data_IF_121883552166
#
_entry.id   IF_121883552166
#
_cell.length_a   1.000
_cell.length_b   1.000
_cell.length_c   1.000
_cell.angle_alpha   90.00
_cell.angle_beta   90.00
_cell.angle_gamma   90.00
#
_symmetry.space_group_name_H-M   'P 1'
#
loop_
_entity.id
_entity.type
_entity.pdbx_description
1 polymer ?
#
# COMPACT_ATOMS: atom_id res chain seq x y z
N UNK A 1 40.24 14.96 29.26
CA UNK A 1 40.90 16.34 29.89
C UNK A 1 39.23 16.95 31.30
N UNK A 2 40.15 17.53 32.51
CA UNK A 2 38.81 18.06 33.43
C UNK A 2 38.10 19.42 32.74
N UNK A 3 38.37 20.01 31.66
CA UNK A 3 37.84 21.59 31.18
C UNK A 3 35.94 20.88 31.55
N UNK A 4 35.65 21.88 31.19
CA UNK A 4 34.11 22.27 31.32
C UNK A 4 33.90 22.40 29.94
N UNK A 5 32.46 21.86 29.79
CA UNK A 5 31.93 21.73 28.21
C UNK A 5 31.97 23.22 27.50
N UNK A 6 31.67 24.04 28.42
CA UNK A 6 31.44 25.46 28.06
C UNK A 6 32.69 26.10 27.55
N UNK A 7 34.08 25.64 27.50
CA UNK A 7 35.40 26.37 27.41
C UNK A 7 36.00 26.93 28.03
N UNK A 8 34.85 28.05 28.96
CA UNK A 8 35.28 29.09 30.22
C UNK A 8 36.59 28.89 30.43
N UNK A 9 37.51 29.61 30.68
CA UNK A 9 38.79 29.93 31.23
C UNK A 9 38.56 29.07 33.07
N UNK A 10 39.67 27.98 32.94
CA UNK A 10 39.43 27.62 34.54
C UNK A 10 38.14 26.92 34.98
N UNK A 11 37.03 26.80 34.33
CA UNK A 11 36.56 25.95 34.63
C UNK A 11 36.90 24.67 34.28
N UNK A 12 36.09 23.71 35.36
CA UNK A 12 36.37 21.97 35.35
C UNK A 12 35.15 21.69 35.48
N UNK A 13 34.91 20.43 35.70
CA UNK A 13 34.03 19.42 35.78
C UNK A 13 35.09 17.65 35.57
N UNK A 14 34.76 17.26 36.94
CA UNK A 14 35.39 15.71 36.59
C UNK A 14 34.44 14.81 36.81
N UNK A 15 32.80 15.26 37.21
CA UNK A 15 32.13 14.13 37.29
C UNK A 15 31.59 14.15 35.43
N UNK A 16 31.68 14.77 34.62
CA UNK A 16 31.58 14.47 33.14
C UNK A 16 31.78 12.65 32.56
N UNK A 17 31.01 12.32 32.45
CA UNK A 17 31.55 10.21 31.69
C UNK A 17 31.02 9.39 33.07
N UNK A 18 31.46 10.10 34.40
CA UNK A 18 31.16 8.95 35.48
C UNK A 18 29.83 9.23 36.00
N UNK A 19 28.78 8.09 35.12
CA UNK A 19 27.33 8.13 35.91
C UNK A 19 27.02 7.44 36.63
N UNK A 20 28.24 6.76 37.68
CA UNK A 20 27.81 6.13 38.71
C UNK A 20 27.94 6.82 40.30
N UNK A 21 28.48 8.03 39.68
CA UNK A 21 28.86 9.40 41.08
C UNK A 21 27.50 9.61 41.24
N UNK A 22 26.82 9.85 42.56
CA UNK A 22 25.70 10.23 43.08
C UNK A 22 25.56 11.08 43.90
N UNK A 23 26.98 11.75 44.56
CA UNK A 23 26.64 12.98 45.40
C UNK A 23 28.31 13.08 45.81
N UNK A 24 28.13 15.04 45.74
CA UNK A 24 29.71 15.21 46.22
C UNK A 24 29.94 15.17 48.13
N UNK A 25 30.62 14.86 48.41
CA UNK A 25 31.14 14.80 50.00
C UNK A 25 32.03 15.74 50.44
N UNK A 26 31.56 17.22 51.47
CA UNK A 26 32.76 17.88 51.19
C UNK A 26 33.42 17.67 52.81
N UNK A 27 34.07 17.24 53.14
CA UNK A 27 35.63 16.40 53.61
C UNK A 27 36.84 17.33 53.89
N UNK A 28 37.08 17.40 55.23
CA UNK A 28 38.80 17.70 55.40
C UNK A 28 38.71 18.26 56.85
N UNK A 29 40.00 18.41 56.95
CA UNK A 29 40.44 19.19 58.20
C UNK A 29 40.08 20.76 58.50
N UNK A 30 40.22 21.24 57.20
CA UNK A 30 39.79 22.69 57.10
C UNK A 30 39.68 23.32 54.94
N UNK A 31 38.49 22.74 55.02
CA UNK A 31 38.21 22.49 53.54
C UNK A 31 37.84 23.34 53.36
N UNK A 32 38.61 24.04 51.60
CA UNK A 32 38.50 25.12 50.95
C UNK A 32 37.61 24.44 49.68
N UNK A 33 36.23 25.41 49.48
CA UNK A 33 35.47 24.20 48.15
C UNK A 33 36.14 24.99 46.82
N UNK A 34 36.29 24.06 46.02
CA UNK A 34 36.64 23.93 44.89
C UNK A 34 35.76 24.67 43.63
N UNK A 35 35.67 25.30 42.73
CA UNK A 35 34.65 26.22 41.87
C UNK A 35 34.44 24.94 41.21
N UNK A 36 35.55 23.90 40.87
CA UNK A 36 35.29 22.54 40.31
C UNK A 36 34.01 21.56 40.68
N UNK A 37 33.96 21.18 42.28
CA UNK A 37 33.21 20.57 42.52
C UNK A 37 31.48 21.18 42.57
N UNK A 38 31.44 22.65 42.22
CA UNK A 38 30.01 22.84 41.97
C UNK A 38 29.50 22.79 40.75
N UNK A 39 30.21 22.26 39.81
CA UNK A 39 30.09 21.90 38.27
C UNK A 39 30.12 20.87 38.90
N UNK A 40 30.55 20.39 39.64
CA UNK A 40 30.42 18.22 39.38
C UNK A 40 29.22 17.98 40.20
N UNK A 41 29.08 18.70 41.07
CA UNK A 41 27.34 18.80 41.71
C UNK A 41 26.37 19.18 40.75
N UNK A 42 26.44 20.08 40.06
CA UNK A 42 25.37 19.93 38.92
C UNK A 42 25.46 18.90 38.00
N UNK A 43 26.25 18.43 37.32
CA UNK A 43 26.25 17.24 36.22
C UNK A 43 26.04 16.17 37.33
N UNK A 44 25.96 15.75 38.27
CA UNK A 44 25.90 14.74 39.09
C UNK A 44 24.16 15.06 39.68
N UNK A 45 23.64 15.93 39.49
CA UNK A 45 22.31 16.62 40.01
C UNK A 45 21.41 16.03 38.49
N UNK A 46 21.81 16.75 37.53
CA UNK A 46 21.29 16.50 36.14
C UNK A 46 21.32 15.31 35.79
N UNK A 47 22.50 14.19 36.00
CA UNK A 47 22.13 13.10 35.40
C UNK A 47 21.43 12.04 36.08
N UNK A 48 21.07 12.27 37.63
CA UNK A 48 20.09 11.75 37.99
C UNK A 48 18.43 12.12 37.86
N UNK A 49 18.22 13.41 37.46
CA UNK A 49 17.29 14.14 36.54
C UNK A 49 16.86 13.41 35.46
N UNK A 50 18.07 13.42 34.54
CA UNK A 50 17.73 12.77 33.63
C UNK A 50 17.35 11.53 33.23
N UNK A 51 18.69 10.78 33.85
CA UNK A 51 17.76 9.05 34.35
C UNK A 51 16.33 9.07 34.66
N UNK A 52 15.97 9.77 35.53
CA UNK A 52 14.39 9.80 36.34
C UNK A 52 13.62 10.03 35.03
N UNK A 53 13.68 11.41 34.64
CA UNK A 53 12.74 11.58 33.38
C UNK A 53 12.55 10.89 32.15
N UNK A 54 14.05 9.90 32.10
CA UNK A 54 14.05 9.03 30.61
C UNK A 54 13.88 7.52 31.29
N UNK A 55 12.65 7.51 31.87
CA UNK A 55 11.77 6.06 32.42
C UNK A 55 10.10 6.93 31.64
N UNK A 56 10.11 8.08 31.79
CA UNK A 56 8.97 8.57 30.99
C UNK A 56 8.82 8.86 30.11
N UNK A 57 9.88 9.64 29.56
CA UNK A 57 9.76 10.45 28.71
C UNK A 57 11.19 10.37 27.38
N UNK A 58 11.51 10.28 26.54
CA UNK A 58 12.73 10.32 25.69
C UNK A 58 12.87 11.57 25.09
N UNK A 59 14.23 11.99 24.58
CA UNK A 59 14.41 13.20 24.04
C UNK A 59 13.59 13.06 22.32
N UNK A 60 13.00 14.47 22.32
CA UNK A 60 11.95 14.56 21.44
C UNK A 60 10.92 14.63 21.61
N UNK A 61 10.74 14.23 22.56
CA UNK A 61 9.37 13.98 22.81
C UNK A 61 8.47 15.11 23.34
N UNK A 62 7.37 15.53 22.48
CA UNK A 62 6.34 16.22 22.19
C UNK A 62 5.31 16.44 23.77
N UNK A 63 5.47 17.59 24.64
CA UNK A 63 4.82 17.62 26.04
C UNK A 63 3.81 18.57 25.90
N UNK A 64 3.79 19.54 24.94
CA UNK A 64 2.69 20.85 23.97
C UNK A 64 2.59 21.36 23.47
N UNK A 65 1.91 21.67 21.92
CA UNK A 65 1.92 22.11 21.02
C UNK A 65 3.29 21.15 20.38
N UNK A 66 3.66 21.93 19.29
CA UNK A 66 4.78 21.54 18.67
C UNK A 66 4.08 20.74 17.43
N UNK A 67 3.34 20.80 16.71
CA UNK A 67 2.37 20.29 16.16
C UNK A 67 3.30 20.15 14.52
N UNK A 68 2.93 19.49 13.74
CA UNK A 68 3.44 19.38 12.41
C UNK A 68 2.48 19.51 11.13
N UNK A 69 2.30 20.52 9.73
CA UNK A 69 1.63 20.70 9.05
C UNK A 69 2.44 19.84 8.04
N UNK A 70 2.51 19.43 6.64
CA UNK A 70 2.84 19.04 5.38
C UNK A 70 2.29 19.29 4.24
N UNK A 71 2.55 20.02 3.63
CA UNK A 71 2.60 20.89 2.17
C UNK A 71 3.86 19.96 1.04
N UNK A 72 2.97 18.86 0.62
CA UNK A 72 3.77 17.77 0.08
C UNK A 72 3.85 18.39 -1.49
N UNK A 73 3.38 19.12 -2.09
CA UNK A 73 3.24 19.96 -3.41
C UNK A 73 4.57 21.27 -3.32
N UNK A 74 4.54 21.52 -2.08
CA UNK A 74 5.73 22.83 -1.92
C UNK A 74 7.28 22.44 -1.45
N UNK A 75 6.79 21.37 -0.78
CA UNK A 75 8.30 20.70 -0.11
C UNK A 75 8.65 21.29 1.03
N UNK A 76 7.17 21.50 1.73
CA UNK A 76 7.28 22.86 3.33
C UNK A 76 6.75 21.86 4.64
N UNK A 77 7.42 21.84 5.29
CA UNK A 77 6.42 21.61 6.98
C UNK A 77 6.57 22.74 7.99
N UNK A 78 5.31 23.33 8.27
CA UNK A 78 5.03 24.28 9.21
C UNK A 78 5.00 23.46 10.55
N UNK A 79 5.74 24.21 11.52
CA UNK A 79 5.90 23.93 12.95
C UNK A 79 5.11 24.14 14.32
N UNK A 80 4.79 24.32 14.69
CA UNK A 80 3.84 25.32 15.82
C UNK A 80 4.53 25.63 16.57
N UNK A 81 4.65 26.53 17.86
CA UNK A 81 5.30 26.72 18.88
C UNK A 81 4.89 25.19 20.05
N UNK A 82 5.99 25.35 20.65
CA UNK A 82 5.19 24.18 21.97
C UNK A 82 6.53 23.92 22.65
N UNK A 83 6.01 22.88 23.73
CA UNK A 83 7.15 21.96 24.40
C UNK A 83 7.76 20.72 24.22
N UNK A 84 9.10 20.94 24.05
CA UNK A 84 9.51 19.53 24.03
C UNK A 84 10.61 18.84 25.11
N UNK A 85 10.45 17.54 25.40
CA UNK A 85 11.32 17.16 26.54
C UNK A 85 13.04 16.73 26.20
N UNK A 86 13.98 17.54 26.62
CA UNK A 86 15.01 17.27 25.74
C UNK A 86 16.04 17.23 27.28
N UNK A 87 17.17 16.47 26.99
CA UNK A 87 18.30 16.92 27.98
C UNK A 87 18.06 16.69 29.41
N UNK A 88 16.64 15.93 30.02
CA UNK A 88 16.03 15.80 31.04
C UNK A 88 15.34 16.71 31.38
N UNK A 89 14.72 17.55 30.49
CA UNK A 89 14.21 19.27 30.86
C UNK A 89 12.94 19.01 29.76
N UNK A 90 11.98 20.23 30.22
CA UNK A 90 10.75 20.52 28.90
C UNK A 90 11.16 21.82 28.64
N UNK A 91 11.59 21.97 27.49
CA UNK A 91 12.07 23.16 26.86
C UNK A 91 11.46 23.81 25.41
N UNK A 92 10.90 25.09 25.74
CA UNK A 92 10.49 25.77 24.80
C UNK A 92 10.71 25.60 23.09
N UNK A 93 9.70 25.44 22.34
CA UNK A 93 10.46 25.79 21.14
C UNK A 93 9.59 26.90 20.15
N UNK A 94 10.13 28.03 19.26
CA UNK A 94 9.16 28.75 18.38
C UNK A 94 8.36 28.29 17.43
N UNK A 95 7.66 28.50 16.91
CA UNK A 95 7.25 28.11 15.46
C UNK A 95 8.37 28.13 14.37
N UNK A 96 8.15 27.34 13.08
CA UNK A 96 9.06 27.81 12.52
C UNK A 96 8.84 26.89 11.20
N UNK A 97 9.22 27.21 10.12
CA UNK A 97 9.26 26.81 8.66
C UNK A 97 9.60 26.45 7.78
N UNK A 98 10.26 25.00 7.80
CA UNK A 98 10.83 24.17 6.78
C UNK A 98 10.70 24.29 5.73
N UNK A 99 11.85 24.57 5.12
CA UNK A 99 11.88 24.45 3.15
C UNK A 99 12.63 23.24 2.85
N UNK A 100 12.51 22.63 1.60
CA UNK A 100 13.07 21.79 0.94
C UNK A 100 13.55 20.45 1.78
N UNK A 101 12.36 20.29 2.49
CA UNK A 101 12.39 18.49 3.21
C UNK A 101 12.16 17.53 2.14
N UNK A 102 13.17 16.71 1.98
CA UNK A 102 12.79 15.75 1.12
C UNK A 102 11.42 14.75 1.05
N UNK A 103 10.16 14.87 0.26
CA UNK A 103 9.22 14.30 0.48
C UNK A 103 9.45 12.72 -0.37
N UNK A 104 9.94 12.13 -0.52
CA UNK A 104 10.35 11.22 -1.33
C UNK A 104 11.06 10.50 -0.19
N UNK A 105 11.13 8.83 0.08
CA UNK A 105 11.54 8.49 1.19
C UNK A 105 12.05 8.68 2.77
N UNK A 106 12.81 8.61 3.26
CA UNK A 106 12.54 8.54 4.90
C UNK A 106 12.97 10.12 5.12
N UNK A 107 12.69 10.77 6.00
CA UNK A 107 13.00 12.13 6.16
C UNK A 107 12.86 12.53 7.97
N UNK A 108 13.83 13.00 8.21
CA UNK A 108 14.26 13.29 10.17
C UNK A 108 13.56 14.66 10.43
N UNK A 109 12.61 15.13 11.31
CA UNK A 109 12.53 16.27 11.68
C UNK A 109 12.78 16.50 13.22
N UNK A 110 13.18 17.20 13.67
CA UNK A 110 14.04 17.57 14.85
C UNK A 110 14.12 19.03 15.79
N UNK A 111 14.51 18.79 16.67
CA UNK A 111 15.25 20.26 16.99
C UNK A 111 16.73 20.03 17.85
N UNK A 112 17.11 21.33 16.72
CA UNK A 112 18.25 21.19 17.63
C UNK A 112 18.68 21.90 19.48
N UNK A 113 19.39 20.99 19.89
CA UNK A 113 19.78 22.07 21.28
C UNK A 113 21.21 23.10 21.19
N UNK A 114 20.79 24.21 21.92
CA UNK A 114 22.06 25.30 21.59
C UNK A 114 21.93 25.24 22.85
N UNK A 115 23.38 25.55 23.22
CA UNK A 115 24.02 25.75 24.74
C UNK A 115 24.84 27.09 24.18
N UNK A 116 24.54 27.91 25.21
CA UNK A 116 25.03 29.47 25.61
C UNK A 116 25.69 29.57 26.62
N UNK A 117 26.38 30.62 26.91
CA UNK A 117 27.26 30.77 28.49
C UNK A 117 27.12 32.59 28.56
N UNK A 118 26.47 33.06 29.53
CA UNK A 118 26.66 34.25 29.47
C UNK A 118 27.56 34.55 30.51
N UNK A 119 27.99 35.25 30.48
CA UNK A 119 29.54 35.68 31.85
C UNK A 119 29.16 37.30 32.55
N UNK A 120 29.60 37.90 33.31
CA UNK A 120 29.80 39.09 33.66
C UNK A 120 29.66 39.92 32.66
N UNK A 121 30.54 39.54 31.58
CA UNK A 121 31.03 40.64 30.80
C UNK A 121 30.01 40.71 30.02
N UNK A 122 28.69 39.78 29.64
CA UNK A 122 27.47 40.16 28.77
C UNK A 122 26.77 40.65 30.21
N UNK A 123 26.64 40.51 31.32
CA UNK A 123 25.06 40.15 32.15
C UNK A 123 25.97 41.30 33.59
N UNK A 124 26.51 42.76 33.95
CA UNK A 124 26.86 42.93 34.88
C UNK A 124 26.27 42.66 36.19
N UNK A 125 25.06 42.59 36.35
CA UNK A 125 24.60 41.84 37.73
C UNK A 125 24.89 40.42 37.72
N UNK A 126 25.82 39.97 37.57
CA UNK A 126 26.55 39.00 37.80
C UNK A 126 27.59 39.00 38.54
N UNK A 127 27.82 40.26 38.66
CA UNK A 127 29.10 40.55 39.34
C UNK A 127 28.53 40.42 41.02
N UNK A 128 29.74 40.54 42.39
CA UNK A 128 29.38 40.40 43.22
C UNK A 128 28.86 41.86 44.29
N UNK A 129 27.59 41.51 44.13
CA UNK A 129 26.83 42.45 44.72
C UNK A 129 26.88 43.36 46.68
N UNK A 130 27.18 42.51 47.30
CA UNK A 130 27.19 42.98 48.47
C UNK A 130 28.79 44.07 49.15
N UNK A 131 28.24 45.04 49.53
CA UNK A 131 28.93 46.38 49.75
C UNK A 131 29.68 46.05 50.41
N UNK A 132 31.24 46.63 50.31
CA UNK A 132 32.12 46.06 51.25
C UNK A 132 32.68 44.74 51.55
N UNK A 133 32.08 43.48 51.01
CA UNK A 133 32.51 42.05 51.04
C UNK A 133 33.73 41.83 50.10
N UNK A 134 34.82 40.72 50.28
CA UNK A 134 36.10 40.42 49.53
C UNK A 134 35.48 40.06 47.93
N UNK A 135 34.40 39.93 47.94
CA UNK A 135 33.59 39.12 46.67
C UNK A 135 32.50 40.41 46.00
N UNK A 136 33.00 42.16 46.41
CA UNK A 136 32.71 42.97 45.49
C UNK A 136 32.69 42.99 44.45
N UNK A 137 32.22 43.01 43.37
CA UNK A 137 32.60 43.50 41.74
C UNK A 137 33.46 42.62 41.16
N UNK A 138 33.67 41.19 41.95
CA UNK A 138 34.11 39.37 41.34
C UNK A 138 33.14 39.24 40.51
N UNK A 139 34.00 38.49 39.13
CA UNK A 139 33.02 37.82 38.40
C UNK A 139 32.28 36.91 39.26
N UNK A 140 31.02 36.46 38.85
CA UNK A 140 30.47 35.54 39.42
C UNK A 140 30.09 34.32 38.43
N UNK A 141 29.56 33.01 38.95
CA UNK A 141 28.80 32.25 37.77
C UNK A 141 28.77 32.18 36.77
N UNK A 142 29.10 31.75 35.88
CA UNK A 142 28.08 32.00 34.39
C UNK A 142 26.90 31.44 34.52
N UNK A 143 26.01 32.03 33.37
CA UNK A 143 24.12 31.24 33.39
C UNK A 143 24.83 30.57 32.26
N UNK A 144 23.76 29.54 32.25
CA UNK A 144 23.78 28.45 30.93
C UNK A 144 22.50 28.38 30.42
N UNK A 145 22.12 29.02 29.31
CA UNK A 145 20.75 28.97 28.17
C UNK A 145 20.80 27.95 27.72
N UNK A 146 19.68 27.33 27.51
CA UNK A 146 19.27 26.31 26.59
C UNK A 146 18.44 27.15 26.09
N UNK A 147 18.46 26.59 24.13
CA UNK A 147 17.17 27.14 23.33
C UNK A 147 16.99 25.82 22.22
N UNK A 148 15.78 25.59 21.95
CA UNK A 148 15.63 24.90 20.98
C UNK A 148 14.90 25.62 19.56
N UNK A 149 15.76 25.42 18.40
CA UNK A 149 15.68 25.96 16.98
C UNK A 149 15.29 24.15 16.44
N UNK A 150 14.02 24.26 15.54
CA UNK A 150 13.59 23.18 14.29
C UNK A 150 14.69 23.49 13.24
N UNK A 151 14.82 22.33 12.95
CA UNK A 151 15.95 21.87 12.15
C UNK A 151 15.95 20.36 11.56
N UNK A 152 17.11 19.96 10.56
CA UNK A 152 16.60 19.01 9.76
C UNK A 152 17.99 18.30 10.25
N UNK A 153 18.37 16.64 10.07
CA UNK A 153 20.15 16.65 10.76
C UNK A 153 21.18 17.43 9.35
N UNK A 154 20.45 17.86 8.18
CA UNK A 154 21.38 18.13 7.30
C UNK A 154 21.55 19.61 6.95
N UNK A 155 20.77 20.51 7.61
CA UNK A 155 21.07 21.79 7.83
C UNK A 155 22.25 22.14 7.87
N UNK A 156 22.98 21.59 9.04
CA UNK A 156 24.26 22.15 9.18
C UNK A 156 24.19 23.04 10.40
N UNK A 157 23.14 23.01 10.99
CA UNK A 157 22.97 23.95 12.34
C UNK A 157 23.69 23.59 13.52
N UNK A 158 24.40 24.76 14.37
CA UNK A 158 24.92 24.38 15.37
C UNK A 158 24.37 23.45 16.37
N UNK A 159 24.60 22.52 17.33
CA UNK A 159 23.64 22.04 18.18
C UNK A 159 23.49 20.44 17.93
N UNK A 160 23.18 19.86 18.89
CA UNK A 160 22.50 18.79 19.05
C UNK A 160 21.71 18.65 18.80
N UNK A 161 21.73 17.48 17.50
CA UNK A 161 20.50 17.07 16.69
C UNK A 161 19.21 15.64 17.55
N UNK A 162 18.12 16.66 18.25
CA UNK A 162 17.27 15.56 18.66
C UNK A 162 15.94 15.05 17.79
N UNK A 163 15.52 13.66 17.19
CA UNK A 163 14.23 14.11 16.17
C UNK A 163 13.16 14.11 17.15
N UNK A 164 12.41 14.49 16.38
CA UNK A 164 10.32 14.69 16.78
C UNK A 164 9.88 14.03 16.35
N UNK A 165 10.12 14.01 14.70
CA UNK A 165 9.17 13.47 14.01
C UNK A 165 9.91 12.84 12.41
N UNK A 166 8.96 11.91 11.84
CA UNK A 166 9.82 10.54 10.83
C UNK A 166 8.69 10.77 9.80
N UNK A 167 9.53 11.57 8.89
CA UNK A 167 8.29 11.61 7.31
C UNK A 167 8.72 10.61 6.72
N UNK A 168 7.99 9.77 6.02
CA UNK A 168 7.53 8.69 5.07
C UNK A 168 7.19 9.01 3.96
N UNK A 169 7.53 9.30 2.99
CA UNK A 169 7.13 9.41 1.50
C UNK A 169 6.06 10.78 1.30
N UNK A 170 6.24 11.80 2.27
CA UNK A 170 5.34 12.74 2.76
C UNK A 170 4.48 12.99 3.49
N UNK A 171 4.45 11.89 4.43
CA UNK A 171 3.66 11.06 5.58
C UNK A 171 4.12 11.33 6.80
N UNK A 172 3.74 12.19 7.67
CA UNK A 172 4.51 11.86 9.45
C UNK A 172 3.72 10.55 9.70
N UNK A 173 4.54 9.67 10.40
CA UNK A 173 4.52 8.14 10.61
C UNK A 173 3.93 8.25 11.63
N UNK A 174 4.40 9.84 12.50
CA UNK A 174 4.18 9.12 14.49
C UNK A 174 3.78 10.87 14.55
N UNK A 175 2.42 10.47 15.35
CA UNK A 175 1.87 11.70 16.14
C UNK A 175 1.31 11.02 17.64
N UNK A 176 1.90 10.36 18.27
CA UNK A 176 1.84 9.78 19.16
C UNK A 176 1.85 10.52 20.25
N UNK A 177 0.79 11.31 21.35
CA UNK A 177 0.79 11.93 22.06
C UNK A 177 2.01 11.77 23.27
N UNK A 178 2.23 12.83 24.29
CA UNK A 178 3.35 12.12 24.95
C UNK A 178 3.26 11.75 26.06
N UNK A 179 4.53 10.80 26.19
CA UNK A 179 4.42 9.63 26.52
C UNK A 179 4.65 9.80 28.30
N UNK A 180 4.30 10.34 29.04
CA UNK A 180 3.56 10.15 30.20
C UNK A 180 2.99 9.16 30.63
N UNK A 181 2.25 8.63 30.15
CA UNK A 181 1.36 7.22 29.82
C UNK A 181 1.95 5.71 29.42
N UNK A 182 3.04 6.16 29.00
CA UNK A 182 3.40 4.91 27.67
C UNK A 182 3.82 3.75 28.71
N UNK A 183 4.20 3.78 30.31
CA UNK A 183 4.89 2.82 30.89
C UNK A 183 3.33 1.98 31.44
N UNK A 184 2.40 2.86 31.77
CA UNK A 184 1.10 2.31 31.80
C UNK A 184 0.30 2.07 30.71
N UNK A 185 0.48 2.52 29.62
CA UNK A 185 0.28 1.78 28.33
C UNK A 185 0.63 0.54 27.88
N UNK A 186 2.03 0.31 27.93
CA UNK A 186 2.60 -1.01 28.17
C UNK A 186 1.77 -1.89 29.13
N UNK A 187 1.99 -1.81 30.50
CA UNK A 187 1.16 -2.50 31.24
C UNK A 187 -0.40 -2.96 30.82
N UNK A 188 -1.29 -2.48 30.60
CA UNK A 188 -2.43 -2.15 29.93
C UNK A 188 -2.25 -3.08 28.74
N UNK A 189 -1.47 -2.80 27.30
CA UNK A 189 -0.99 -3.61 26.42
C UNK A 189 -0.99 -4.92 26.98
N UNK A 190 -0.16 -5.58 27.57
CA UNK A 190 0.00 -6.08 28.51
C UNK A 190 -0.89 -7.34 28.99
N UNK A 191 -2.12 -6.12 29.85
CA UNK A 191 -3.16 -6.60 29.74
C UNK A 191 -4.52 -7.42 29.08
N UNK A 192 -4.47 -6.46 27.74
CA UNK A 192 -5.50 -6.44 26.91
C UNK A 192 -4.69 -7.36 25.69
N UNK A 193 -3.80 -7.73 25.43
CA UNK A 193 -3.06 -8.78 24.52
C UNK A 193 -3.80 -9.80 24.42
N UNK A 194 -4.25 -11.22 25.43
CA UNK A 194 -4.83 -11.99 25.61
C UNK A 194 -6.02 -11.79 24.63
N UNK A 195 -6.89 -10.84 24.50
CA UNK A 195 -7.87 -10.51 24.09
C UNK A 195 -7.84 -10.45 22.67
N UNK A 196 -6.88 -10.36 22.25
CA UNK A 196 -6.31 -10.47 20.36
C UNK A 196 -7.10 -8.96 19.65
N UNK A 197 -7.29 -8.57 18.66
CA UNK A 197 -6.85 -7.61 17.80
C UNK A 197 -8.52 -7.74 17.90
N UNK A 198 -8.87 -6.29 17.88
CA UNK A 198 -10.26 -5.82 17.85
C UNK A 198 -10.82 -4.29 17.56
N UNK A 199 -11.84 -3.99 16.85
CA UNK A 199 -12.51 -2.48 16.57
C UNK A 199 -13.31 -2.28 17.65
N UNK A 200 -12.85 -1.36 18.38
CA UNK A 200 -13.25 -0.45 19.50
C UNK A 200 -14.46 0.03 18.93
N UNK A 201 -14.76 1.45 18.44
CA UNK A 201 -15.40 2.19 16.99
C UNK A 201 -15.25 2.53 16.21
N UNK A 202 -15.86 2.84 15.04
CA UNK A 202 -15.77 3.28 13.31
C UNK A 202 -15.21 2.29 12.96
N UNK A 203 -14.04 2.61 12.56
CA UNK A 203 -13.32 1.82 10.98
C UNK A 203 -13.85 1.10 10.28
N UNK A 204 -15.05 1.87 9.59
CA UNK A 204 -15.86 1.08 8.52
C UNK A 204 -15.35 1.26 7.08
N UNK A 205 -14.58 0.17 6.25
CA UNK A 205 -14.32 0.25 5.13
C UNK A 205 -15.17 0.69 4.44
N UNK A 206 -15.47 1.50 3.50
CA UNK A 206 -16.18 1.74 2.02
C UNK A 206 -15.22 1.55 0.42
N UNK A 207 -15.54 0.97 -0.38
CA UNK A 207 -15.09 0.72 -1.85
C UNK A 207 -15.21 2.53 -2.45
N UNK A 208 -14.74 3.11 -2.91
CA UNK A 208 -14.76 4.16 -3.45
C UNK A 208 -14.82 3.55 -5.21
N UNK A 209 -13.96 2.70 -5.54
CA UNK A 209 -14.09 1.86 -7.12
C UNK A 209 -12.80 2.69 -7.47
N UNK A 210 -12.29 2.51 -8.69
CA UNK A 210 -11.50 2.31 -9.74
C UNK A 210 -11.24 3.47 -10.07
N UNK A 211 -9.98 4.16 -9.40
CA UNK A 211 -8.99 5.02 -9.87
C UNK A 211 -7.60 4.85 -10.70
N UNK A 212 -7.37 5.52 -11.77
CA UNK A 212 -5.96 4.72 -12.38
C UNK A 212 -5.55 3.95 -12.17
N UNK A 213 -6.02 3.13 -12.33
CA UNK A 213 -5.60 1.34 -12.34
C UNK A 213 -5.35 0.70 -10.52
N UNK A 214 -6.10 1.58 -9.60
CA UNK A 214 -5.62 1.29 -8.42
C UNK A 214 -7.39 0.94 -7.74
N UNK A 215 -7.60 0.00 -7.11
CA UNK A 215 -8.88 0.73 -5.81
C UNK A 215 -8.96 1.02 -5.20
N UNK A 216 -9.94 2.10 -4.78
CA UNK A 216 -9.42 2.85 -3.50
C UNK A 216 -10.79 2.72 -2.61
N UNK A 217 -10.26 2.82 -1.61
CA UNK A 217 -10.54 2.05 -0.39
C UNK A 217 -10.99 3.70 0.72
N UNK A 218 -12.10 3.62 1.08
CA UNK A 218 -12.26 4.92 2.66
C UNK A 218 -12.14 4.44 4.01
N UNK A 219 -11.34 4.33 5.11
CA UNK A 219 -11.35 3.56 5.77
C UNK A 219 -11.51 4.78 6.92
N UNK A 220 -12.62 4.93 7.55
CA UNK A 220 -13.30 6.00 8.38
C UNK A 220 -12.74 5.88 9.75
N UNK A 221 -12.87 7.26 10.09
CA UNK A 221 -12.11 7.44 11.57
C UNK A 221 -12.80 6.35 12.42
N UNK A 222 -12.06 6.38 13.59
CA UNK A 222 -12.16 5.03 14.90
C UNK A 222 -10.84 4.75 15.39
N UNK A 223 -11.50 4.27 16.64
CA UNK A 223 -10.70 3.50 17.31
C UNK A 223 -10.56 1.72 17.44
N UNK A 224 -9.11 1.31 17.45
CA UNK A 224 -8.83 -0.03 17.00
C UNK A 224 -7.84 -0.80 18.32
N UNK A 225 -7.69 -1.81 18.61
CA UNK A 225 -6.85 -1.79 19.45
C UNK A 225 -6.02 -3.65 18.60
N UNK A 226 -4.67 -3.17 18.54
CA UNK A 226 -3.81 -4.38 17.97
C UNK A 226 -2.55 -4.54 18.39
N UNK A 227 -2.54 -5.40 19.28
CA UNK A 227 -1.55 -5.83 20.25
C UNK A 227 -1.81 -5.99 21.26
N UNK A 228 -2.82 -5.15 22.02
CA UNK A 228 -2.80 -4.86 23.33
C UNK A 228 -2.87 -3.05 22.81
N UNK A 229 -2.31 -2.74 22.08
CA UNK A 229 -2.47 -1.03 21.88
C UNK A 229 -3.72 -0.45 20.81
N UNK A 230 -4.10 0.47 21.87
CA UNK A 230 -5.02 1.31 21.07
C UNK A 230 -4.81 2.62 20.45
N UNK A 231 -5.10 2.73 19.06
CA UNK A 231 -4.89 3.77 18.36
C UNK A 231 -5.93 4.07 17.81
N UNK A 232 -6.24 5.39 17.87
CA UNK A 232 -7.47 6.50 17.60
C UNK A 232 -6.93 7.35 16.29
N UNK A 233 -7.85 7.01 15.61
CA UNK A 233 -8.06 7.32 13.94
C UNK A 233 -8.82 8.85 14.39
N UNK A 234 -8.54 9.96 14.00
CA UNK A 234 -9.38 11.10 14.07
C UNK A 234 -10.19 11.47 12.54
N UNK A 235 -9.89 10.98 11.54
CA UNK A 235 -9.81 11.37 10.13
C UNK A 235 -9.86 10.07 9.20
N UNK A 236 -10.77 10.29 8.15
CA UNK A 236 -10.63 8.46 7.36
C UNK A 236 -9.40 8.96 6.38
N UNK A 237 -9.22 7.83 6.03
CA UNK A 237 -7.72 7.16 5.44
C UNK A 237 -8.55 6.88 4.19
N UNK A 238 -7.81 7.21 3.20
CA UNK A 238 -7.77 7.04 1.62
C UNK A 238 -6.77 6.09 1.45
N UNK A 239 -6.88 4.78 1.36
CA UNK A 239 -6.09 3.33 0.55
C UNK A 239 -6.25 3.45 -0.72
N UNK A 240 -5.38 3.24 -1.70
CA UNK A 240 -5.26 2.95 -2.79
C UNK A 240 -4.82 1.43 -3.21
N UNK A 241 -4.91 1.03 -3.26
CA UNK A 241 -4.33 -0.72 -3.88
C UNK A 241 -4.67 -0.98 -5.83
N UNK A 242 -3.26 -1.48 -6.12
CA UNK A 242 -3.03 -1.22 -7.46
C UNK A 242 -3.96 -3.03 -7.72
N UNK A 243 -4.75 -2.81 -9.39
CA UNK A 243 -5.21 -4.15 -9.76
C UNK A 243 -3.98 -4.91 -10.33
N UNK A 244 -4.29 -6.14 -9.65
CA UNK A 244 -3.00 -7.33 -9.64
C UNK A 244 -3.94 -8.52 -9.63
N UNK A 245 -4.79 -9.26 -10.98
CA UNK A 245 -5.46 -10.33 -10.97
C UNK A 245 -4.25 -11.55 -11.42
N UNK A 246 -5.09 -12.56 -11.17
CA UNK A 246 -4.34 -13.96 -12.04
C UNK A 246 -5.47 -14.45 -12.86
N UNK A 247 -4.90 -15.34 -13.73
CA UNK A 247 -5.69 -15.63 -15.32
C UNK A 247 -5.63 -17.00 -15.39
N UNK A 248 -7.41 -17.35 -15.68
CA UNK A 248 -7.53 -18.59 -15.98
C UNK A 248 -7.18 -19.10 -17.46
N UNK A 249 -7.03 -19.82 -18.04
CA UNK A 249 -6.96 -20.07 -19.64
C UNK A 249 -8.21 -21.15 -20.19
N UNK A 250 -8.86 -20.52 -21.16
CA UNK A 250 -9.94 -21.03 -21.93
C UNK A 250 -9.37 -21.30 -23.37
N UNK A 251 -8.92 -22.83 -23.87
CA UNK A 251 -8.01 -23.28 -24.73
C UNK A 251 -8.87 -23.25 -25.97
N UNK A 252 -10.19 -23.31 -25.95
CA UNK A 252 -11.09 -23.35 -27.16
C UNK A 252 -12.57 -23.27 -26.60
N UNK A 253 -13.28 -22.39 -26.82
CA UNK A 253 -14.81 -21.97 -26.72
C UNK A 253 -15.43 -21.90 -27.69
N UNK A 254 -16.53 -23.40 -28.22
CA UNK A 254 -17.03 -23.44 -29.60
C UNK A 254 -18.12 -22.50 -29.68
N UNK A 255 -18.67 -21.63 -30.41
CA UNK A 255 -19.92 -20.84 -30.72
C UNK A 255 -20.55 -21.29 -32.22
N UNK A 256 -22.00 -21.10 -32.05
CA UNK A 256 -22.34 -21.06 -33.78
C UNK A 256 -22.23 -19.73 -33.85
N UNK A 257 -21.31 -19.70 -35.10
CA UNK A 257 -22.48 -18.33 -36.59
C UNK A 257 -23.56 -18.52 -36.89
N UNK A 258 -24.39 -17.64 -36.36
CA UNK A 258 -26.07 -17.63 -36.14
C UNK A 258 -26.32 -16.74 -37.76
N UNK A 259 -25.57 -15.80 -38.43
CA UNK A 259 -25.57 -15.28 -39.81
C UNK A 259 -25.65 -13.88 -39.78
N UNK A 260 -25.84 -13.03 -40.70
CA UNK A 260 -25.98 -11.40 -40.33
C UNK A 260 -24.32 -11.38 -40.90
N UNK A 261 -23.79 -9.78 -40.73
CA UNK A 261 -22.67 -9.24 -41.14
C UNK A 261 -22.19 -9.39 -39.94
N UNK A 262 -22.08 -9.35 -38.64
CA UNK A 262 -21.46 -9.66 -37.46
C UNK A 262 -22.45 -10.40 -36.60
N UNK A 263 -21.72 -11.38 -35.37
CA UNK A 263 -22.40 -11.42 -34.51
C UNK A 263 -21.30 -11.34 -33.25
N UNK A 264 -22.54 -11.18 -31.95
CA UNK A 264 -21.48 -11.09 -31.20
C UNK A 264 -22.29 -12.48 -30.04
N UNK A 265 -20.86 -12.94 -29.52
CA UNK A 265 -21.31 -14.58 -28.79
C UNK A 265 -20.91 -13.76 -26.98
N UNK A 266 -21.37 -14.09 -26.36
CA UNK A 266 -21.17 -14.30 -24.86
C UNK A 266 -20.35 -15.33 -24.34
N UNK A 267 -19.39 -15.07 -23.63
CA UNK A 267 -18.09 -16.21 -23.57
C UNK A 267 -19.29 -16.48 -21.96
N UNK A 268 -18.57 -18.21 -21.98
CA UNK A 268 -18.51 -18.57 -20.62
C UNK A 268 -17.98 -18.35 -19.23
N UNK A 269 -16.85 -18.16 -19.70
CA UNK A 269 -16.24 -17.40 -18.80
C UNK A 269 -15.75 -15.62 -18.82
N UNK A 270 -16.13 -14.69 -17.53
CA UNK A 270 -15.74 -13.63 -17.88
C UNK A 270 -15.39 -13.38 -16.13
N UNK A 271 -14.52 -12.31 -16.12
CA UNK A 271 -13.99 -10.92 -16.72
C UNK A 271 -13.03 -11.33 -18.02
N UNK A 272 -13.51 -10.73 -19.29
CA UNK A 272 -12.29 -11.52 -20.52
C UNK A 272 -11.11 -10.54 -19.88
N UNK A 273 -9.58 -10.92 -20.12
CA UNK A 273 -8.75 -10.62 -19.73
C UNK A 273 -7.87 -9.83 -21.53
N UNK A 274 -7.56 -11.65 -21.84
CA UNK A 274 -7.19 -10.85 -23.07
C UNK A 274 -7.77 -12.17 -24.20
N UNK A 275 -8.23 -11.77 -25.38
CA UNK A 275 -8.16 -12.58 -26.37
C UNK A 275 -7.26 -13.10 -27.35
N UNK A 276 -6.70 -14.58 -26.89
CA UNK A 276 -5.48 -15.14 -27.74
C UNK A 276 -5.70 -15.26 -29.23
N UNK A 277 -6.75 -15.85 -29.72
CA UNK A 277 -7.21 -16.37 -31.28
C UNK A 277 -8.20 -16.40 -31.19
N UNK A 278 -9.06 -16.06 -32.35
CA UNK A 278 -10.44 -16.78 -32.36
C UNK A 278 -10.50 -17.15 -34.20
N UNK A 279 -10.17 -18.48 -34.37
CA UNK A 279 -10.85 -19.21 -35.36
C UNK A 279 -12.12 -19.60 -35.89
N UNK A 280 -12.76 -18.79 -36.83
CA UNK A 280 -13.89 -18.37 -37.70
C UNK A 280 -14.05 -19.22 -38.84
N UNK A 281 -14.89 -19.82 -38.69
CA UNK A 281 -15.05 -20.64 -40.36
C UNK A 281 -15.76 -19.45 -41.42
N UNK A 282 -15.56 -19.56 -42.38
CA UNK A 282 -15.77 -18.55 -43.64
C UNK A 282 -16.01 -19.29 -44.61
N UNK A 283 -16.69 -18.67 -45.57
CA UNK A 283 -17.33 -19.56 -46.91
C UNK A 283 -17.14 -18.60 -47.98
N UNK A 284 -16.40 -18.81 -48.86
CA UNK A 284 -16.07 -18.00 -50.48
C UNK A 284 -16.12 -19.44 -51.54
N UNK A 285 -16.32 -18.08 -52.30
CA UNK A 285 -15.97 -19.15 -53.85
C UNK A 285 -14.63 -18.81 -54.51
N UNK A 286 -14.09 -19.70 -55.18
CA UNK A 286 -12.89 -19.21 -55.86
C UNK A 286 -12.96 -19.93 -57.34
N UNK A 287 -12.39 -19.55 -57.88
CA UNK A 287 -12.17 -20.19 -59.54
C UNK A 287 -10.45 -21.02 -59.51
N UNK A 288 -10.71 -22.27 -59.76
CA UNK A 288 -9.55 -22.88 -59.48
C UNK A 288 -9.04 -23.68 -60.99
N UNK A 289 -7.91 -23.81 -61.47
CA UNK A 289 -7.96 -24.52 -63.02
C UNK A 289 -7.29 -25.71 -62.49
N UNK A 290 -7.94 -26.67 -63.25
CA UNK A 290 -7.73 -27.89 -63.29
C UNK A 290 -5.76 -28.23 -63.73
N UNK A 291 -5.55 -28.98 -62.78
CA UNK A 291 -3.98 -29.59 -62.94
C UNK A 291 -3.85 -30.29 -64.13
N UNK A 292 -2.51 -30.58 -64.62
CA UNK A 292 -2.18 -31.33 -65.74
C UNK A 292 -2.26 -33.19 -65.81
N UNK A 293 -2.41 -33.43 -63.69
CA UNK A 293 -2.49 -34.33 -63.99
C UNK A 293 -3.62 -35.13 -63.60
N UNK A 294 -4.18 -35.92 -64.93
CA UNK A 294 -5.26 -36.30 -64.76
C UNK A 294 -5.76 -37.31 -63.34
N UNK A 295 -6.44 -36.93 -62.32
CA UNK A 295 -7.35 -37.83 -61.43
C UNK A 295 -6.26 -37.02 -60.30
N UNK A 296 -5.52 -36.04 -60.55
CA UNK A 296 -4.74 -35.75 -59.24
C UNK A 296 -5.69 -34.54 -58.49
N UNK A 297 -4.99 -34.16 -57.67
CA UNK A 297 -5.21 -33.06 -56.08
C UNK A 297 -5.03 -31.66 -56.77
N UNK A 298 -6.14 -30.64 -57.01
CA UNK A 298 -6.11 -29.54 -56.79
C UNK A 298 -6.16 -28.43 -55.86
N UNK A 299 -5.74 -28.06 -55.06
CA UNK A 299 -5.44 -27.19 -54.09
C UNK A 299 -5.58 -25.90 -53.82
N UNK A 300 -6.72 -25.79 -52.85
CA UNK A 300 -7.61 -24.52 -52.54
C UNK A 300 -6.27 -23.35 -51.92
N UNK A 301 -6.74 -22.29 -52.00
CA UNK A 301 -6.04 -21.73 -51.62
C UNK A 301 -5.86 -20.58 -50.25
N UNK A 302 -6.93 -21.53 -49.52
CA UNK A 302 -6.62 -21.13 -47.66
C UNK A 302 -6.13 -22.76 -47.27
N UNK A 303 -5.72 -22.69 -46.16
CA UNK A 303 -5.41 -23.93 -45.35
C UNK A 303 -6.39 -23.93 -44.50
N UNK A 304 -7.02 -25.33 -43.76
CA UNK A 304 -7.68 -25.54 -42.68
C UNK A 304 -9.12 -25.42 -43.57
N UNK A 305 -9.28 -26.00 -44.39
CA UNK A 305 -10.25 -26.22 -44.86
C UNK A 305 -11.55 -27.15 -44.39
N UNK A 306 -12.45 -27.32 -44.01
CA UNK A 306 -13.14 -27.92 -43.04
C UNK A 306 -14.62 -28.87 -43.61
N UNK A 307 -14.91 -27.77 -45.33
CA UNK A 307 -15.78 -28.63 -46.32
C UNK A 307 -15.68 -28.06 -47.62
N UNK A 308 -16.08 -28.67 -48.65
CA UNK A 308 -16.02 -28.07 -49.69
C UNK A 308 -17.85 -28.32 -50.28
N UNK A 309 -18.35 -27.34 -50.52
CA UNK A 309 -19.74 -26.95 -50.71
C UNK A 309 -20.60 -27.40 -51.98
N UNK A 310 -19.57 -26.86 -52.75
CA UNK A 310 -19.93 -26.98 -54.47
C UNK A 310 -19.00 -26.50 -55.56
N UNK A 311 -18.61 -27.90 -56.35
CA UNK A 311 -17.64 -27.86 -57.12
C UNK A 311 -18.65 -27.52 -58.47
N UNK A 312 -18.26 -26.43 -59.26
CA UNK A 312 -19.31 -26.80 -60.72
C UNK A 312 -18.70 -26.15 -61.80
N UNK A 313 -18.58 -26.49 -63.34
CA UNK A 313 -17.95 -25.98 -64.15
C UNK A 313 -19.58 -25.69 -65.58
N UNK A 314 -19.34 -24.08 -65.46
CA UNK A 314 -20.58 -24.14 -66.49
C UNK A 314 -21.45 -24.52 -65.58
N UNK A 315 -23.13 -25.35 -66.85
CA UNK A 315 -23.81 -26.07 -65.91
C UNK A 315 -23.63 -26.98 -64.96
N UNK A 316 -22.66 -27.95 -65.46
CA UNK A 316 -22.17 -29.23 -64.77
C UNK A 316 -21.79 -28.74 -63.05
N UNK A 317 -22.93 -29.39 -62.46
CA UNK A 317 -21.85 -29.73 -60.68
C UNK A 317 -21.44 -31.00 -60.51
N UNK A 318 -20.67 -30.98 -60.05
CA UNK A 318 -19.43 -32.32 -59.92
C UNK A 318 -19.89 -32.73 -58.36
N UNK A 319 -19.95 -33.96 -58.30
CA UNK A 319 -20.46 -34.84 -57.13
C UNK A 319 -19.44 -35.52 -56.15
N UNK A 320 -19.41 -34.76 -55.34
CA UNK A 320 -18.71 -35.36 -53.92
C UNK A 320 -18.66 -37.39 -53.84
N UNK A 321 -17.49 -37.92 -53.50
CA UNK A 321 -17.99 -39.07 -53.59
C UNK A 321 -17.77 -39.81 -54.85
N UNK A 322 -18.46 -39.50 -55.95
CA UNK A 322 -18.14 -39.83 -57.02
C UNK A 322 -17.10 -39.18 -58.37
N UNK A 323 -17.36 -37.49 -58.57
CA UNK A 323 -16.05 -37.17 -59.13
C UNK A 323 -15.10 -36.75 -58.57
N UNK A 324 -15.03 -36.43 -57.15
CA UNK A 324 -14.20 -36.14 -56.09
C UNK A 324 -14.31 -35.79 -55.36
N UNK A 325 -12.97 -36.27 -54.06
CA UNK A 325 -13.15 -36.00 -52.55
C UNK A 325 -12.31 -34.92 -52.13
N UNK A 326 -12.73 -34.58 -50.80
CA UNK A 326 -12.11 -33.31 -50.32
C UNK A 326 -10.38 -34.21 -49.59
N UNK A 327 -9.59 -34.02 -49.82
CA UNK A 327 -8.19 -34.55 -49.23
C UNK A 327 -7.10 -33.42 -49.02
N UNK A 328 -7.13 -33.34 -47.86
CA UNK A 328 -6.35 -32.50 -47.00
C UNK A 328 -6.79 -30.95 -47.17
N UNK A 329 -6.51 -29.92 -47.96
CA UNK A 329 -7.06 -28.68 -48.31
C UNK A 329 -7.28 -28.39 -49.83
N UNK A 330 -7.91 -29.60 -50.45
CA UNK A 330 -7.22 -29.58 -51.95
C UNK A 330 -8.58 -30.37 -52.57
N UNK A 331 -9.21 -30.38 -53.58
CA UNK A 331 -10.13 -31.23 -54.64
C UNK A 331 -9.49 -32.59 -55.13
N UNK A 332 -9.93 -33.41 -54.94
CA UNK A 332 -9.08 -34.79 -55.53
C UNK A 332 -9.83 -35.53 -55.75
N UNK A 333 -9.85 -35.40 -57.56
CA UNK A 333 -9.94 -36.05 -58.37
C UNK A 333 -9.94 -37.69 -58.20
N UNK A 334 -9.15 -38.17 -58.03
CA UNK A 334 -9.04 -39.75 -57.61
C UNK A 334 -10.44 -40.95 -57.57
N UNK A 335 -11.32 -40.34 -57.12
CA UNK A 335 -12.48 -41.24 -57.80
C UNK A 335 -12.88 -41.74 -59.03
N UNK A 336 -12.32 -40.87 -60.25
CA UNK A 336 -12.35 -41.13 -61.74
C UNK A 336 -13.55 -40.86 -62.24
N UNK A 337 -14.16 -39.86 -61.82
CA UNK A 337 -15.52 -39.64 -61.87
C UNK A 337 -15.22 -38.50 -63.51
N UNK A 338 -16.75 -37.81 -63.68
CA UNK A 338 -16.97 -36.36 -64.64
C UNK A 338 -15.83 -35.95 -63.57
N UNK A 339 -14.97 -35.12 -64.43
CA UNK A 339 -13.64 -34.13 -64.13
C UNK A 339 -13.84 -32.81 -64.79
N UNK A 340 -13.29 -31.56 -64.57
CA UNK A 340 -13.06 -30.70 -65.52
C UNK A 340 -11.77 -30.92 -66.17
N UNK A 341 -11.81 -29.96 -68.08
CA UNK A 341 -10.77 -30.44 -68.87
C UNK A 341 -9.36 -29.87 -68.23
N UNK A 342 -8.23 -30.36 -68.72
CA UNK A 342 -7.25 -30.35 -67.95
C UNK A 342 -7.45 -28.27 -68.71
N UNK A 343 -6.02 -27.32 -67.65
CA UNK A 343 -6.42 -25.97 -68.13
C UNK A 343 -7.28 -25.37 -67.58
N UNK A 344 -8.82 -25.62 -67.99
CA UNK A 344 -9.57 -25.29 -67.64
C UNK A 344 -10.23 -24.49 -66.22
N UNK A 345 -10.99 -23.80 -66.24
CA UNK A 345 -11.26 -23.28 -64.97
C UNK A 345 -12.39 -23.48 -64.72
N UNK A 346 -12.91 -24.10 -63.12
CA UNK A 346 -14.00 -24.47 -62.27
C UNK A 346 -14.20 -23.65 -60.93
N UNK A 347 -15.18 -23.28 -60.46
CA UNK A 347 -15.39 -22.66 -59.53
C UNK A 347 -15.67 -23.77 -58.14
N UNK A 348 -14.90 -23.77 -57.46
CA UNK A 348 -15.38 -24.29 -55.96
C UNK A 348 -15.84 -23.50 -55.05
N UNK A 349 -16.79 -23.26 -54.37
CA UNK A 349 -17.60 -22.90 -53.02
C UNK A 349 -17.59 -23.63 -51.88
N UNK A 350 -16.35 -23.38 -50.95
CA UNK A 350 -15.75 -24.26 -49.48
C UNK A 350 -15.81 -23.34 -48.17
N UNK A 351 -15.93 -24.02 -47.25
CA UNK A 351 -15.62 -23.51 -46.28
C UNK A 351 -14.25 -23.94 -45.67
N UNK A 352 -13.67 -22.97 -44.73
CA UNK A 352 -12.14 -23.12 -44.37
C UNK A 352 -12.39 -21.81 -42.83
N UNK A 353 -11.28 -22.25 -41.58
CA UNK A 353 -11.17 -21.98 -40.81
C UNK A 353 -10.12 -20.64 -40.82
N UNK A 354 -10.63 -19.28 -40.61
CA UNK A 354 -9.88 -18.36 -41.06
C UNK A 354 -8.98 -17.52 -39.28
N UNK A 355 -8.14 -17.08 -39.33
CA UNK A 355 -7.47 -16.66 -37.71
C UNK A 355 -7.93 -14.82 -38.02
N UNK A 356 -9.10 -14.42 -37.14
CA UNK A 356 -9.54 -13.03 -37.18
C UNK A 356 -9.56 -12.33 -35.93
N UNK A 357 -9.64 -11.27 -35.92
CA UNK A 357 -9.60 -10.71 -34.95
C UNK A 357 -10.73 -10.27 -34.39
N UNK A 358 -11.31 -9.72 -33.08
CA UNK A 358 -12.73 -9.16 -32.61
C UNK A 358 -12.68 -8.02 -33.16
N UNK A 359 -14.07 -7.53 -33.87
CA UNK A 359 -14.33 -6.24 -34.35
C UNK A 359 -14.85 -5.39 -33.33
N UNK A 360 -14.88 -6.07 -32.02
CA UNK A 360 -15.38 -5.72 -30.75
C UNK A 360 -15.18 -5.99 -29.62
N UNK A 361 -14.87 -5.93 -28.12
CA UNK A 361 -14.76 -6.94 -26.94
C UNK A 361 -15.44 -6.03 -25.89
N UNK A 362 -16.10 -6.49 -25.15
CA UNK A 362 -16.52 -6.16 -23.41
C UNK A 362 -16.24 -7.25 -22.64
N UNK A 363 -16.10 -7.08 -21.49
CA UNK A 363 -15.35 -8.19 -20.09
C UNK A 363 -16.34 -9.61 -20.25
N UNK A 364 -17.98 -9.18 -21.36
CA UNK A 364 -18.40 -10.80 -21.31
C UNK A 364 -18.69 -11.05 -22.63
N UNK A 365 -18.33 -10.48 -23.66
CA UNK A 365 -18.59 -11.03 -25.15
C UNK A 365 -18.08 -10.39 -26.34
N UNK A 366 -18.00 -10.62 -27.23
CA UNK A 366 -17.07 -10.93 -28.72
C UNK A 366 -17.82 -10.67 -29.91
N UNK A 367 -17.85 -9.88 -30.35
CA UNK A 367 -18.48 -9.42 -31.31
C UNK A 367 -17.41 -9.22 -32.63
N UNK A 368 -17.48 -10.53 -33.77
CA UNK A 368 -16.94 -10.78 -34.74
C UNK A 368 -17.92 -10.81 -36.00
N UNK A 369 -17.50 -10.67 -37.40
CA UNK A 369 -17.71 -10.42 -38.87
C UNK A 369 -17.46 -10.97 -40.05
N UNK A 370 -18.40 -11.83 -41.08
CA UNK A 370 -17.52 -12.40 -42.22
C UNK A 370 -17.98 -13.99 -42.06
N UNK A 371 -18.68 -14.39 -41.09
CA UNK A 371 -18.54 -15.74 -40.34
C UNK A 371 -19.71 -16.37 -41.90
N UNK A 372 -19.73 -17.74 -42.24
CA UNK A 372 -20.53 -18.46 -43.12
C UNK A 372 -21.25 -19.01 -41.80
N UNK A 373 -22.78 -19.08 -42.13
CA UNK A 373 -24.16 -18.96 -40.96
C UNK A 373 -23.92 -20.52 -41.29
N UNK A 374 -24.39 -20.57 -39.88
CA UNK A 374 -24.26 -22.00 -39.37
C UNK A 374 -22.63 -23.01 -39.31
N UNK A 375 -21.44 -21.66 -39.24
CA UNK A 375 -20.51 -22.05 -38.91
C UNK A 375 -19.43 -22.31 -37.85
N UNK A 376 -18.82 -22.87 -37.56
CA UNK A 376 -18.29 -22.80 -36.15
C UNK A 376 -17.14 -21.11 -35.62
N UNK A 377 -17.53 -20.95 -34.65
CA UNK A 377 -16.80 -19.74 -33.92
C UNK A 377 -15.93 -20.93 -32.87
N UNK A 378 -14.45 -20.87 -32.94
CA UNK A 378 -13.60 -20.95 -31.79
C UNK A 378 -12.57 -19.97 -31.24
N UNK A 379 -13.06 -19.90 -30.09
CA UNK A 379 -11.87 -18.65 -29.31
C UNK A 379 -11.30 -19.56 -28.30
N UNK A 380 -10.01 -18.65 -27.88
CA UNK A 380 -8.94 -19.35 -27.07
C UNK A 380 -8.63 -17.78 -26.75
N UNK A 381 -9.24 -17.71 -24.83
CA UNK A 381 -8.93 -16.52 -24.14
C UNK A 381 -8.72 -16.56 -22.97
N UNK A 382 -8.37 -15.64 -22.25
CA UNK A 382 -7.91 -16.09 -20.48
C UNK A 382 -8.92 -15.02 -20.26
N UNK A 383 -9.35 -15.62 -18.91
CA UNK A 383 -9.93 -14.66 -18.18
C UNK A 383 -9.92 -14.03 -17.05
N UNK A 384 -10.08 -13.14 -16.22
CA UNK A 384 -9.49 -12.67 -14.69
C UNK A 384 -10.15 -13.83 -13.67
N UNK A 385 -9.53 -14.02 -12.28
CA UNK A 385 -9.71 -15.17 -11.23
C UNK A 385 -10.30 -13.96 -10.66
N UNK A 386 -11.56 -14.43 -9.76
CA UNK A 386 -12.09 -13.99 -8.46
C UNK A 386 -11.43 -13.75 -7.87
N UNK A 387 -10.64 -12.96 -6.74
CA UNK A 387 -10.13 -12.94 -5.37
C UNK A 387 -10.80 -12.23 -4.21
N UNK A 388 -10.54 -12.92 -2.92
CA UNK A 388 -11.27 -12.50 -1.99
C UNK A 388 -10.07 -12.01 -0.78
N UNK A 389 -9.91 -10.78 -0.57
CA UNK A 389 -8.59 -10.16 -0.20
C UNK A 389 -8.94 -9.41 1.31
N UNK A 390 -8.35 -9.32 2.03
CA UNK A 390 -8.59 -8.85 3.74
C UNK A 390 -7.76 -6.98 3.17
N UNK A 391 -8.74 -5.95 3.51
CA UNK A 391 -8.22 -5.11 4.09
C UNK A 391 -8.02 -5.02 5.35
N UNK A 392 -6.64 -4.67 5.84
CA UNK A 392 -6.02 -4.58 7.63
C UNK A 392 -5.68 -3.45 8.24
N UNK A 393 -5.43 -3.02 9.53
CA UNK A 393 -4.70 -2.23 10.29
C UNK A 393 -3.68 -2.22 10.98
N UNK A 394 -2.37 -1.90 10.52
CA UNK A 394 -1.43 -2.42 11.03
C UNK A 394 -1.49 -1.53 12.76
N UNK A 395 -0.87 -1.96 13.98
CA UNK A 395 -0.31 -1.24 14.59
C UNK A 395 -0.02 0.46 15.15
N UNK A 396 0.49 0.51 14.00
CA UNK A 396 0.67 2.01 14.28
C UNK A 396 -0.41 2.74 13.00
N UNK A 397 -1.48 2.36 12.99
CA UNK A 397 -2.68 2.70 12.34
C UNK A 397 -2.79 2.69 10.57
N UNK A 398 -1.73 2.07 10.00
CA UNK A 398 -1.29 2.12 8.63
C UNK A 398 -2.32 1.23 8.30
N UNK A 399 -2.61 1.51 7.00
CA UNK A 399 -3.07 -0.17 6.01
C UNK A 399 -2.94 -0.71 5.66
N UNK A 400 -2.90 -2.32 5.80
CA UNK A 400 -2.12 -3.13 5.21
C UNK A 400 -3.14 -3.87 3.95
N UNK A 401 -2.65 -4.40 3.22
CA UNK A 401 -3.81 -5.33 2.16
C UNK A 401 -3.14 -6.34 1.82
N UNK A 402 -4.06 -7.81 2.09
CA UNK A 402 -3.44 -8.97 2.14
C UNK A 402 -4.41 -9.27 1.32
N UNK A 403 -3.35 -10.44 0.11
CA UNK A 403 -3.51 -10.94 -0.92
C UNK A 403 -4.25 -12.31 -0.97
N UNK A 404 -5.51 -12.78 -1.37
CA UNK A 404 -6.01 -14.30 -1.05
C UNK A 404 -5.47 -15.04 -2.17
N UNK A 405 -6.34 -16.36 -2.23
CA UNK A 405 -5.66 -16.93 -3.49
C UNK A 405 -7.14 -17.05 -4.30
N UNK A 406 -6.68 -16.27 -5.40
CA UNK A 406 -7.67 -16.67 -6.61
C UNK A 406 -7.90 -17.69 -7.01
N UNK A 407 -9.06 -18.12 -7.26
CA UNK A 407 -10.12 -19.46 -7.19
C UNK A 407 -11.26 -18.74 -8.53
N UNK A 408 -11.34 -20.21 -9.10
CA UNK A 408 -12.86 -19.55 -10.55
C UNK A 408 -13.97 -19.87 -9.80
N UNK A 409 -14.13 -20.49 -8.34
CA UNK A 409 -15.08 -20.41 -7.52
C UNK A 409 -14.81 -20.58 -6.10
N UNK A 410 -16.01 -19.73 -5.42
CA UNK A 410 -15.40 -19.94 -3.70
C UNK A 410 -14.11 -19.29 -3.52
N UNK A 411 -13.61 -18.81 -4.21
CA UNK A 411 -12.23 -18.07 -3.20
C UNK A 411 -12.23 -17.90 -2.03
N UNK A 412 -11.50 -18.35 -1.47
CA UNK A 412 -11.53 -17.94 -0.29
C UNK A 412 -10.57 -17.31 0.47
N UNK A 413 -11.07 -16.68 1.43
CA UNK A 413 -10.02 -15.21 2.49
C UNK A 413 -9.02 -15.83 2.57
N UNK A 414 -7.48 -14.90 2.30
CA UNK A 414 -6.13 -15.26 3.00
C UNK A 414 -6.12 -15.46 5.09
N UNK A 415 -5.21 -15.99 5.56
CA UNK A 415 -5.21 -15.87 6.48
C UNK A 415 -4.60 -14.31 7.30
N UNK A 416 -5.32 -14.02 7.96
CA UNK A 416 -4.53 -12.43 8.74
C UNK A 416 -3.38 -12.97 9.13
N UNK A 417 -2.10 -12.15 8.83
CA UNK A 417 -0.94 -11.81 9.56
C UNK A 417 -0.84 -11.94 11.13
N UNK A 418 -0.32 -12.43 12.06
CA UNK A 418 -0.43 -12.47 13.84
C UNK A 418 -0.32 -10.72 13.99
N UNK A 419 0.22 -9.77 13.16
CA UNK A 419 0.73 -8.28 13.82
C UNK A 419 -0.50 -7.50 13.14
N UNK A 420 -1.52 -7.78 12.72
CA UNK A 420 -2.66 -6.75 12.03
C UNK A 420 -3.92 -7.46 11.93
N UNK A 421 -4.75 -6.29 12.33
CA UNK A 421 -6.32 -6.61 12.08
C UNK A 421 -7.25 -6.06 11.18
N UNK A 422 -7.55 -7.60 10.90
CA UNK A 422 -8.45 -7.62 9.40
C UNK A 422 -9.41 -6.50 9.68
N UNK A 423 -10.08 -5.43 9.20
CA UNK A 423 -11.23 -4.66 8.78
C UNK A 423 -12.19 -4.74 8.42
N UNK A 424 -11.95 -5.68 7.22
CA UNK A 424 -13.08 -6.16 6.05
C UNK A 424 -12.41 -7.26 5.02
N UNK A 425 -13.49 -8.24 4.07
CA UNK A 425 -13.07 -8.66 3.07
C UNK A 425 -13.57 -7.95 2.11
N UNK A 426 -12.52 -7.53 1.24
CA UNK A 426 -12.62 -7.66 -0.47
C UNK A 426 -13.14 -8.70 -1.29
N UNK A 427 -14.41 -8.48 -1.80
CA UNK A 427 -14.61 -9.30 -2.89
C UNK A 427 -14.44 -9.08 -4.10
N UNK A 428 -13.27 -9.38 -5.28
CA UNK A 428 -12.68 -8.80 -6.56
C UNK A 428 -13.36 -9.69 -7.27
N UNK A 429 -14.23 -9.18 -7.82
CA UNK A 429 -14.92 -9.68 -9.38
C UNK A 429 -14.33 -9.38 -10.63
N UNK A 430 -13.62 -8.22 -10.48
CA UNK A 430 -12.63 -7.63 -11.67
C UNK A 430 -13.61 -6.85 -12.89
N UNK A 431 -15.07 -6.35 -12.24
CA UNK A 431 -15.96 -6.06 -13.09
C UNK A 431 -16.19 -4.35 -13.14
N UNK A 432 -15.76 -3.85 -11.65
CA UNK A 432 -16.01 -2.76 -11.38
C UNK A 432 -15.41 -2.74 -9.83
N UNK A 433 -16.30 -1.70 -9.09
CA UNK A 433 -15.95 -1.74 -7.52
C UNK A 433 -16.13 -2.61 -6.99
N UNK A 434 -15.06 -3.38 -5.98
CA UNK A 434 -15.63 -4.44 -5.17
C UNK A 434 -16.37 -4.20 -3.87
N UNK A 435 -17.31 -5.09 -3.70
CA UNK A 435 -17.85 -5.85 -2.77
C UNK A 435 -16.58 -5.41 -1.31
N UNK A 436 -17.27 -4.94 -0.29
CA UNK A 436 -16.64 -4.48 0.67
C UNK A 436 -17.73 -5.41 1.68
N UNK A 437 -17.04 -6.11 2.75
CA UNK A 437 -18.29 -6.86 3.62
C UNK A 437 -16.97 -6.76 4.85
N UNK A 438 -17.78 -5.86 5.78
CA UNK A 438 -16.96 -4.85 6.96
C UNK A 438 -17.37 -6.27 8.20
N UNK A 439 -16.48 -7.28 8.41
CA UNK A 439 -16.70 -8.56 9.34
C UNK A 439 -15.08 -8.50 9.97
N UNK A 440 -14.89 -7.47 10.20
CA UNK A 440 -13.83 -7.21 11.13
C UNK A 440 -14.58 -7.15 13.05
N UNK A 441 -13.45 -8.45 13.41
CA UNK A 441 -13.85 -8.47 15.14
C UNK A 441 -13.84 -7.02 15.92
N UNK A 442 -15.19 -6.99 16.39
CA UNK A 442 -16.07 -5.72 17.32
C UNK A 442 -15.72 -6.08 19.12
N UNK A 443 -15.36 -5.29 19.26
CA UNK A 443 -15.62 -4.92 20.89
C UNK A 443 -17.14 -4.96 21.41
N UNK A 444 -17.51 -5.74 21.65
CA UNK A 444 -19.03 -5.52 22.22
C UNK A 444 -19.70 -5.13 23.66
N UNK A 445 -19.59 -3.63 23.72
CA UNK A 445 -20.27 -2.93 25.20
C UNK A 445 -21.22 -3.78 25.60
N UNK A 446 -21.02 -4.00 27.15
CA UNK A 446 -21.96 -4.68 27.96
C UNK A 446 -23.13 -4.34 28.16
N UNK A 447 -23.70 -3.48 27.66
CA UNK A 447 -25.04 -2.84 27.77
C UNK A 447 -26.14 -4.15 26.81
N UNK A 448 -25.99 -4.78 26.17
CA UNK A 448 -26.66 -5.43 25.23
C UNK A 448 -26.89 -7.24 25.62
N UNK A 449 -26.70 -7.41 26.99
CA UNK A 449 -27.75 -8.83 27.20
C UNK A 449 -28.35 -8.48 27.97
N UNK A 450 -29.94 -8.21 27.34
CA UNK A 450 -30.81 -8.39 27.89
C UNK A 450 -32.40 -8.57 27.07
N UNK A 451 -32.11 -8.58 25.56
CA UNK A 451 -33.28 -8.61 24.79
C UNK A 451 -33.26 -9.50 23.50
N UNK A 452 -32.60 -10.65 23.76
CA UNK A 452 -32.26 -11.92 22.83
C UNK A 452 -33.33 -13.16 23.59
N UNK A 453 -34.08 -12.73 24.45
CA UNK A 453 -35.25 -14.18 24.30
C UNK A 453 -36.43 -14.69 23.20
N UNK A 454 -36.00 -14.82 22.27
CA UNK A 454 -37.11 -15.24 21.01
C UNK A 454 -38.12 -16.40 21.62
N UNK A 455 -39.15 -15.95 21.40
CA UNK A 455 -40.25 -16.61 21.59
C UNK A 455 -40.53 -18.12 21.43
N UNK A 456 -39.86 -19.01 21.45
CA UNK A 456 -40.79 -20.61 20.94
C UNK A 456 -41.90 -20.71 21.29
N UNK A 457 -42.86 -21.16 20.88
CA UNK A 457 -43.92 -21.50 20.86
C UNK A 457 -43.84 -22.75 20.37
N UNK A 458 -44.32 -23.17 21.98
CA UNK A 458 -44.16 -24.59 21.99
C UNK A 458 -45.73 -25.13 21.97
N UNK A 459 -46.03 -25.93 20.56
CA UNK A 459 -47.24 -26.22 20.15
C UNK A 459 -47.05 -28.02 20.83
N UNK A 460 -47.62 -28.73 21.83
CA UNK A 460 -47.94 -29.40 22.29
C UNK A 460 -49.08 -29.86 22.54
N UNK A 461 -49.87 -30.67 21.86
CA UNK A 461 -51.16 -32.01 22.00
C UNK A 461 -52.48 -30.97 21.56
#
# INVERSE_FOLDING_TARGET
MFEHKSGLPLAYDRAEGRPEQQAVTFYGRRPLIQGAELNELQTIIRGRHDRLGRLIAKDGDRVEGASAVVDTEAGTVTLTEGQIFVAGDVVPVAEAVLTGVTMVGRAEIGVRLQRQWITSEDDPDLLGLVPGSLAEGEEGAARELISLIWGTPEDGAEGEFVQVYLLQDGTILDQTPPPALSGFTQALAAYDRPHGHYIVSGCRVTALGADDGEQVFSIEQGEVNVNGFKTTRFAALRHAEPEVWDFGAVPGETHTYTGGASVTLQLAQFPIDTVSRILLTKEKTVNLTRGAIENGIDGLPDTSVVQIVEVKQGGTTYAEGTSWVRTGDGVDWAPVGPEPATGSQYSVKYRYRADVQADSMTDRSITVSGGATGGDVIITYTFKLPRVDLLCLRQDGSPAYVLGISARENAMPPVPPADVLPLCKVFNDWMGTPEVVNDGVRSLPIRRCGDSSTASTITTA
#
